data_IF_637739220634
#
_entry.id   IF_637739220634
#
_cell.length_a   1.000
_cell.length_b   1.000
_cell.length_c   1.000
_cell.angle_alpha   90.00
_cell.angle_beta   90.00
_cell.angle_gamma   90.00
#
_symmetry.space_group_name_H-M   'P 1'
#
loop_
_entity.id
_entity.type
_entity.pdbx_description
1 polymer ?
#
# COMPACT_ATOMS: atom_id res chain seq x y z
N UNK A 1 18.43 -0.72 -2.95
CA UNK A 1 17.54 -0.75 -1.67
C UNK A 1 16.84 -0.24 -1.74
N UNK A 2 15.75 -0.13 -1.13
CA UNK A 2 14.18 0.27 -1.08
C UNK A 2 14.42 1.70 -0.10
N UNK A 3 14.44 2.79 -0.85
CA UNK A 3 14.80 4.02 -0.29
C UNK A 3 13.17 5.32 0.04
N UNK A 4 11.89 4.54 -0.17
CA UNK A 4 11.10 5.43 -0.40
C UNK A 4 10.20 5.03 1.08
N UNK A 5 8.96 5.58 0.77
CA UNK A 5 8.04 5.18 2.22
C UNK A 5 6.94 4.37 1.87
N UNK A 6 6.74 3.20 2.33
CA UNK A 6 6.00 2.24 2.26
C UNK A 6 3.87 3.02 2.39
N UNK A 7 3.45 3.71 2.90
CA UNK A 7 2.22 4.49 2.62
C UNK A 7 2.64 6.12 2.36
N UNK A 8 1.94 6.39 2.14
CA UNK A 8 1.58 8.14 1.92
C UNK A 8 0.37 8.67 1.96
N UNK A 9 0.24 9.75 3.31
CA UNK A 9 -0.57 10.38 3.55
C UNK A 9 -0.99 11.57 2.23
N UNK A 10 -2.56 11.45 1.97
CA UNK A 10 -2.51 12.49 1.11
C UNK A 10 -4.05 12.70 0.26
N UNK A 11 -4.22 13.43 -0.89
CA UNK A 11 -5.76 13.38 -1.13
C UNK A 11 -5.43 11.89 -2.36
N UNK A 12 -6.70 11.36 -2.50
CA UNK A 12 -7.09 10.28 -3.48
C UNK A 12 -8.40 10.56 -3.74
N UNK A 13 -8.84 10.62 -4.78
CA UNK A 13 -10.34 9.97 -5.17
C UNK A 13 -11.23 9.52 -4.30
N UNK A 14 -10.75 8.49 -3.49
CA UNK A 14 -11.43 7.70 -2.19
C UNK A 14 -11.09 8.35 -0.94
N UNK A 15 -9.96 9.50 -0.93
CA UNK A 15 -10.53 10.29 0.09
C UNK A 15 -11.24 11.49 0.63
N UNK A 16 -10.56 12.20 -0.51
CA UNK A 16 -11.53 13.44 -0.70
C UNK A 16 -12.70 13.89 -0.39
N UNK A 17 -13.64 13.18 -0.05
CA UNK A 17 -15.26 12.97 0.28
C UNK A 17 -15.16 13.23 1.38
N UNK A 18 -14.38 12.92 2.32
CA UNK A 18 -14.19 12.93 3.84
C UNK A 18 -14.09 14.42 4.15
N UNK A 19 -14.51 15.09 5.04
CA UNK A 19 -13.91 16.08 5.97
C UNK A 19 -12.29 16.32 6.34
N UNK A 20 -11.57 16.80 5.85
CA UNK A 20 -10.02 16.60 6.26
C UNK A 20 -9.67 16.94 7.23
N UNK A 21 -10.54 17.63 7.61
CA UNK A 21 -10.35 18.88 9.06
C UNK A 21 -10.11 17.78 10.15
N UNK A 22 -10.89 16.41 10.60
CA UNK A 22 -10.91 15.37 11.47
C UNK A 22 -10.03 14.45 11.03
N UNK A 23 -9.80 13.80 10.11
CA UNK A 23 -9.23 12.65 9.69
C UNK A 23 -8.27 12.59 8.63
N UNK A 24 -6.90 12.05 8.73
CA UNK A 24 -5.85 12.10 7.83
C UNK A 24 -5.71 11.08 7.54
N UNK A 25 -5.41 10.16 6.13
CA UNK A 25 -5.92 8.98 5.67
C UNK A 25 -4.64 8.97 4.87
N UNK A 26 -3.45 7.91 5.42
CA UNK A 26 -2.21 7.40 4.71
C UNK A 26 -2.81 6.01 4.08
N UNK A 27 -2.34 5.39 2.68
CA UNK A 27 -2.89 5.08 1.74
C UNK A 27 -1.53 4.14 1.48
N UNK A 28 -1.41 2.90 1.38
CA UNK A 28 -0.57 2.08 0.22
C UNK A 28 -1.13 2.21 -0.86
N UNK A 29 -0.50 2.46 -1.52
CA UNK A 29 -0.63 2.01 -2.96
C UNK A 29 0.27 0.58 -3.53
N UNK A 30 0.16 -0.25 -3.98
CA UNK A 30 0.76 -1.16 -4.57
C UNK A 30 0.49 -1.28 -6.09
N UNK A 31 1.12 -1.73 -6.91
CA UNK A 31 0.90 -2.23 -8.49
C UNK A 31 -0.55 -3.31 -7.95
N UNK A 32 -1.51 -2.80 -8.62
CA UNK A 32 -2.36 -4.05 -8.57
C UNK A 32 -2.76 -5.10 -9.68
N UNK A 33 -2.99 -6.13 -9.81
CA UNK A 33 -3.14 -6.94 -10.98
C UNK A 33 -2.05 -7.82 -11.05
N UNK A 34 -1.76 -8.72 -12.17
CA UNK A 34 -0.10 -9.43 -11.98
C UNK A 34 0.68 -9.00 -12.41
N UNK A 35 2.32 -9.06 -12.01
CA UNK A 35 3.22 -8.56 -12.25
C UNK A 35 4.27 -9.74 -12.38
N UNK A 36 5.51 -9.22 -12.89
CA UNK A 36 6.57 -10.28 -12.24
C UNK A 36 7.48 -9.57 -11.87
N UNK A 37 8.47 -10.60 -10.91
CA UNK A 37 9.30 -9.77 -9.75
C UNK A 37 10.29 -11.06 -9.81
N UNK A 38 11.80 -11.15 -9.85
CA UNK A 38 12.56 -11.69 -9.56
C UNK A 38 12.80 -12.08 -8.07
N UNK A 39 13.03 -12.91 -7.81
CA UNK A 39 13.32 -14.12 -6.31
C UNK A 39 14.37 -15.18 -6.22
N UNK A 40 15.07 -15.42 -5.91
CA UNK A 40 16.47 -16.23 -5.85
C UNK A 40 16.24 -16.66 -7.39
N UNK A 41 17.22 -15.80 -8.49
CA UNK A 41 17.34 -16.07 -9.46
C UNK A 41 16.21 -16.43 -10.48
N UNK A 42 14.99 -16.61 -10.14
CA UNK A 42 13.67 -17.19 -10.99
C UNK A 42 12.90 -15.73 -10.88
N UNK A 43 12.03 -15.72 -12.29
CA UNK A 43 11.22 -14.89 -12.67
C UNK A 43 9.52 -15.52 -11.98
N UNK A 44 8.88 -15.01 -11.23
CA UNK A 44 7.86 -15.29 -10.26
C UNK A 44 6.72 -13.98 -10.93
N UNK A 45 6.01 -14.69 -11.43
CA UNK A 45 4.51 -13.85 -11.43
C UNK A 45 3.46 -14.39 -10.20
N UNK A 46 2.94 -12.65 -9.46
CA UNK A 46 2.65 -12.37 -8.43
C UNK A 46 1.42 -11.59 -9.10
N UNK A 47 0.15 -11.64 -8.21
CA UNK A 47 -1.24 -10.72 -8.37
C UNK A 47 -1.15 -10.20 -7.12
N UNK A 48 -1.79 -9.08 -6.78
CA UNK A 48 -1.73 -8.06 -5.67
C UNK A 48 -3.99 -7.75 -5.81
N UNK A 49 -4.52 -8.68 -7.06
CA UNK A 49 -5.77 -8.40 -6.84
C UNK A 49 -6.34 -9.72 -7.96
N UNK A 50 -6.79 -10.13 -6.44
CA UNK A 50 -7.23 -11.84 -7.05
C UNK A 50 -8.48 -12.26 -7.42
N UNK A 51 -9.07 -11.36 -7.15
CA UNK A 51 -10.34 -11.43 -7.69
C UNK A 51 -10.41 -10.31 -9.14
N UNK A 52 -9.39 -9.59 -9.69
CA UNK A 52 -9.76 -8.71 -10.12
C UNK A 52 -10.49 -9.02 -12.15
N UNK A 53 -9.69 -10.16 -12.12
CA UNK A 53 -10.47 -10.67 -13.50
C UNK A 53 -11.92 -11.02 -13.30
N UNK A 54 -12.51 -11.38 -12.32
CA UNK A 54 -14.39 -11.92 -11.89
C UNK A 54 -14.72 -10.75 -11.87
N UNK A 55 -13.85 -9.12 -11.19
CA UNK A 55 -14.74 -8.56 -10.50
C UNK A 55 -15.10 -7.20 -11.98
N UNK A 56 -14.41 -7.70 -12.97
CA UNK A 56 -13.60 -6.84 -14.30
C UNK A 56 -13.26 -5.09 -13.82
N UNK A 57 -12.64 -5.23 -12.62
CA UNK A 57 -12.39 -3.70 -12.13
C UNK A 57 -11.02 -3.57 -12.67
N UNK A 58 -10.34 -4.28 -13.61
CA UNK A 58 -9.12 -3.43 -14.30
C UNK A 58 -9.48 -2.06 -14.79
N UNK A 59 -10.16 -1.75 -15.38
CA UNK A 59 -10.62 -1.57 -16.66
C UNK A 59 -11.13 0.62 -15.91
N UNK A 60 -11.71 0.20 -14.60
CA UNK A 60 -11.78 1.34 -13.50
C UNK A 60 -11.11 1.45 -12.26
N UNK A 61 -9.96 0.80 -12.44
CA UNK A 61 -8.83 1.06 -11.42
C UNK A 61 -8.12 1.83 -11.37
N UNK A 62 -8.07 2.55 -9.84
CA UNK A 62 -7.08 3.84 -9.64
C UNK A 62 -5.86 4.34 -9.67
N UNK A 63 -5.38 2.61 -10.52
CA UNK A 63 -4.29 2.91 -10.83
C UNK A 63 -3.59 3.51 -12.20
N UNK A 64 -4.83 3.83 -12.68
CA UNK A 64 -4.57 4.33 -13.91
C UNK A 64 -5.21 5.52 -14.12
N UNK A 65 -6.02 5.93 -12.86
CA UNK A 65 -6.68 7.62 -12.67
C UNK A 65 -5.44 8.57 -12.52
N UNK A 66 -6.09 10.06 -13.01
CA UNK A 66 -5.28 11.02 -12.89
C UNK A 66 -4.19 10.78 -12.92
N UNK A 67 -3.36 11.47 -11.35
CA UNK A 67 -1.79 11.05 -11.63
C UNK A 67 -1.32 9.71 -11.26
N UNK A 68 -2.18 8.57 -11.28
CA UNK A 68 -1.61 7.49 -11.37
C UNK A 68 -1.11 7.17 -12.96
N UNK A 69 -1.47 7.47 -13.57
CA UNK A 69 -0.88 7.65 -15.35
C UNK A 69 0.52 7.33 -15.36
N UNK A 70 1.03 8.75 -14.08
CA UNK A 70 2.73 8.93 -14.65
C UNK A 70 3.61 7.81 -14.45
N UNK A 71 4.37 7.49 -14.74
CA UNK A 71 5.61 6.42 -14.83
C UNK A 71 6.28 6.70 -13.56
N UNK A 72 6.81 7.82 -12.86
CA UNK A 72 7.10 7.61 -11.62
C UNK A 72 6.41 7.43 -10.43
N UNK A 73 5.12 7.20 -10.44
CA UNK A 73 3.87 6.86 -9.89
C UNK A 73 3.67 5.29 -9.63
N UNK A 74 3.84 5.11 -11.03
CA UNK A 74 4.03 3.77 -11.11
C UNK A 74 5.24 3.07 -10.87
N UNK A 75 6.50 3.80 -10.74
CA UNK A 75 7.54 2.57 -10.55
C UNK A 75 7.47 2.99 -8.95
N UNK A 76 7.07 3.69 -8.42
CA UNK A 76 7.38 3.53 -6.92
C UNK A 76 6.39 2.25 -6.18
N UNK A 77 5.04 2.84 -6.76
CA UNK A 77 3.84 1.20 -6.59
C UNK A 77 4.84 0.15 -6.84
N UNK A 78 5.50 0.50 -8.16
CA UNK A 78 6.07 -1.40 -8.27
C UNK A 78 7.17 -1.58 -7.30
N UNK A 79 8.30 -0.78 -7.03
CA UNK A 79 8.86 -0.70 -6.04
C UNK A 79 8.59 -1.61 -5.00
N UNK A 80 7.69 -0.81 -4.01
CA UNK A 80 6.51 -1.16 -2.64
C UNK A 80 6.43 -2.83 -3.16
N UNK A 81 5.48 -3.14 -4.41
CA UNK A 81 4.82 -4.36 -4.00
C UNK A 81 5.88 -5.61 -4.81
N UNK A 82 7.19 -5.22 -5.20
CA UNK A 82 8.57 -6.18 -5.02
C UNK A 82 8.85 -6.53 -4.06
N UNK A 83 9.03 -5.05 -3.03
CA UNK A 83 9.40 -5.28 -1.65
C UNK A 83 8.17 -6.29 -1.08
N UNK A 84 7.25 -6.28 -1.07
CA UNK A 84 5.95 -6.74 -0.21
C UNK A 84 6.42 -8.44 -0.39
N UNK A 85 6.38 -9.03 -1.81
CA UNK A 85 6.98 -10.51 -1.78
C UNK A 85 7.94 -10.84 -2.34
N UNK A 86 9.35 -10.08 -2.07
CA UNK A 86 10.53 -10.15 -2.06
C UNK A 86 11.50 -10.49 -0.74
N UNK A 87 10.84 -9.26 0.10
CA UNK A 87 11.37 -9.14 1.37
C UNK A 87 9.89 -8.83 2.31
N UNK A 88 9.25 -9.61 3.01
CA UNK A 88 8.05 -9.61 3.41
C UNK A 88 8.22 -8.61 4.73
N UNK A 89 9.12 -9.65 5.04
CA UNK A 89 9.59 -8.78 7.18
C UNK A 89 9.96 -7.81 7.03
N UNK A 90 11.04 -7.42 6.05
CA UNK A 90 11.79 -5.64 5.77
C UNK A 90 10.23 -4.52 4.91
N UNK A 91 9.57 -5.59 4.45
CA UNK A 91 8.37 -4.26 3.91
C UNK A 91 7.50 -4.02 5.73
N UNK A 92 7.18 -5.08 6.37
CA UNK A 92 6.61 -4.97 7.56
C UNK A 92 6.92 -4.38 8.12
N UNK A 93 8.27 -4.55 8.83
CA UNK A 93 9.11 -3.46 10.00
C UNK A 93 8.99 -2.23 9.33
N UNK A 94 9.25 -1.86 7.65
CA UNK A 94 8.49 -0.49 7.47
C UNK A 94 7.57 0.27 7.18
N UNK A 95 6.72 -0.68 7.25
CA UNK A 95 4.79 -0.67 7.13
C UNK A 95 4.80 -0.10 8.75
N UNK A 96 4.77 -0.91 9.23
CA UNK A 96 5.08 -0.24 11.02
C UNK A 96 5.78 1.07 11.35
N UNK A 97 6.71 1.28 11.14
CA UNK A 97 7.62 2.35 11.42
C UNK A 97 7.23 3.69 10.63
N UNK A 98 6.18 3.04 9.54
CA UNK A 98 5.65 4.64 8.78
C UNK A 98 4.27 5.14 9.49
N UNK A 99 3.44 3.86 10.00
CA UNK A 99 2.07 3.89 10.68
C UNK A 99 2.49 4.90 11.71
N UNK A 100 3.70 4.62 13.01
CA UNK A 100 3.49 4.98 13.86
C UNK A 100 4.71 6.69 13.87
N UNK A 101 5.32 7.17 12.65
CA UNK A 101 5.75 8.09 12.29
C UNK A 101 4.32 8.91 11.66
N UNK A 102 3.63 8.56 10.89
CA UNK A 102 2.20 9.32 11.10
C UNK A 102 1.50 9.17 11.79
N UNK A 103 1.28 8.01 12.70
CA UNK A 103 0.59 8.32 13.76
C UNK A 103 0.83 9.44 14.94
N UNK A 104 2.19 9.96 15.24
CA UNK A 104 2.83 10.81 16.00
C UNK A 104 2.26 11.78 15.25
N UNK A 105 2.80 12.27 13.69
CA UNK A 105 2.17 13.87 13.24
C UNK A 105 0.74 13.76 13.36
N UNK A 106 0.18 13.15 13.42
CA UNK A 106 -1.53 13.31 13.60
C UNK A 106 -1.70 13.85 14.77
N UNK A 107 -1.08 13.06 15.72
CA UNK A 107 -1.53 13.46 17.65
C UNK A 107 -1.46 14.70 17.24
N UNK A 108 0.12 15.22 17.30
CA UNK A 108 0.68 16.46 17.11
C UNK A 108 0.06 17.27 16.78
N UNK A 109 -0.41 17.39 15.46
CA UNK A 109 -1.74 18.34 14.68
C UNK A 109 -2.94 17.91 15.18
N UNK A 110 -3.38 17.04 16.50
CA UNK A 110 -4.39 17.17 16.78
C UNK A 110 -6.35 16.59 15.61
N UNK A 111 -5.01 15.42 14.82
CA UNK A 111 -5.86 14.83 13.43
C UNK A 111 -5.91 13.71 14.14
N UNK A 112 -6.87 12.85 13.74
CA UNK A 112 -7.56 11.42 14.07
C UNK A 112 -6.37 10.71 12.46
N UNK A 113 -5.54 9.58 12.60
CA UNK A 113 -4.93 9.24 11.90
C UNK A 113 -6.09 8.17 11.08
N UNK A 114 -5.68 7.86 9.76
CA UNK A 114 -6.41 6.61 9.44
C UNK A 114 -5.54 5.80 8.25
N UNK A 115 -5.44 4.86 8.47
CA UNK A 115 -4.54 3.82 7.21
C UNK A 115 -5.41 3.07 6.50
N UNK A 116 -5.13 3.19 5.35
CA UNK A 116 -5.80 2.28 4.39
C UNK A 116 -4.58 1.24 3.37
N UNK A 117 -4.48 0.01 3.45
CA UNK A 117 -4.05 -0.54 3.13
C UNK A 117 -4.38 -1.33 1.70
N UNK A 118 -5.25 -1.19 1.10
CA UNK A 118 -5.11 -1.66 -0.29
C UNK A 118 -5.77 -0.35 -0.80
N UNK A 119 -5.01 0.51 -1.48
CA UNK A 119 -5.13 1.69 -2.02
C UNK A 119 -5.60 1.19 -3.42
N UNK A 120 -4.90 0.30 -4.40
CA UNK A 120 -4.81 0.12 -5.48
C UNK A 120 -4.70 -1.44 -6.03
N UNK A 121 -4.79 -2.10 -4.56
CA UNK A 121 -4.56 -3.84 -4.14
C UNK A 121 -5.53 -4.24 -3.39
N UNK A 122 -5.72 -5.20 -3.50
CA UNK A 122 -7.12 -6.60 -2.80
C UNK A 122 -6.02 -7.45 -1.84
N UNK A 123 -4.79 -7.05 -1.28
CA UNK A 123 -4.21 -7.84 -0.48
C UNK A 123 -5.33 -8.41 0.87
N UNK A 124 -5.20 -9.62 1.36
CA UNK A 124 -5.85 -10.06 2.54
C UNK A 124 -4.97 -9.90 3.59
N UNK A 125 -4.97 -8.58 4.07
CA UNK A 125 -4.14 -8.21 5.13
C UNK A 125 -4.19 -8.96 6.11
N UNK A 126 -5.38 -9.59 7.08
CA UNK A 126 -5.90 -10.27 8.43
C UNK A 126 -5.17 -11.10 8.49
N UNK A 127 -4.76 -12.01 7.17
CA UNK A 127 -4.12 -13.27 7.10
C UNK A 127 -2.35 -13.20 7.60
N UNK A 128 -2.11 -11.56 7.59
CA UNK A 128 -0.39 -11.55 7.38
C UNK A 128 -0.15 -11.38 9.11
N UNK A 129 1.07 -11.82 9.38
CA UNK A 129 1.34 -11.51 10.74
C UNK A 129 2.58 -10.73 10.66
N UNK A 130 2.68 -10.02 11.61
CA UNK A 130 4.47 -8.60 11.57
C UNK A 130 4.92 -9.85 13.10
N UNK A 131 6.11 -10.04 11.78
CA UNK A 131 7.36 -11.14 12.06
C UNK A 131 7.78 -10.72 14.12
N UNK A 132 7.98 -9.15 13.99
CA UNK A 132 8.50 -8.65 15.31
C UNK A 132 7.18 -8.90 16.53
N UNK A 133 6.03 -8.73 16.36
CA UNK A 133 5.13 -9.04 17.35
C UNK A 133 4.02 -10.30 17.41
N UNK A 134 4.38 -11.25 16.31
CA UNK A 134 3.73 -12.12 15.98
C UNK A 134 2.14 -11.73 16.27
N UNK A 135 1.65 -10.53 16.13
CA UNK A 135 0.63 -10.43 15.76
C UNK A 135 0.04 -9.62 14.31
N UNK A 136 -1.43 -9.96 13.74
CA UNK A 136 -1.81 -9.25 12.53
C UNK A 136 -1.42 -7.06 12.68
N UNK A 137 -1.59 -6.88 11.56
CA UNK A 137 -1.40 -5.61 11.22
C UNK A 137 -2.51 -4.85 11.73
N UNK A 138 -3.79 -5.70 12.12
CA UNK A 138 -4.99 -4.26 12.68
C UNK A 138 -4.67 -4.67 14.19
N UNK A 139 -4.00 -5.51 14.50
CA UNK A 139 -4.32 -5.87 15.93
C UNK A 139 -2.94 -4.45 16.60
#
# INVERSE_FOLDING_TARGET
>A
MFNGKIIKAGMNAKTVKGDGSEFETAIFYGTPFKMFIEKAGKKLQVNSCAFADIAKCFEGCLYSAGRGKFSSVQKSRTDRTTLFYTDRDLFLALLVKDIEKFEVRCIKNNIKPCVRLNGTTDIQWEKIKVPKYDMNIFD
#
